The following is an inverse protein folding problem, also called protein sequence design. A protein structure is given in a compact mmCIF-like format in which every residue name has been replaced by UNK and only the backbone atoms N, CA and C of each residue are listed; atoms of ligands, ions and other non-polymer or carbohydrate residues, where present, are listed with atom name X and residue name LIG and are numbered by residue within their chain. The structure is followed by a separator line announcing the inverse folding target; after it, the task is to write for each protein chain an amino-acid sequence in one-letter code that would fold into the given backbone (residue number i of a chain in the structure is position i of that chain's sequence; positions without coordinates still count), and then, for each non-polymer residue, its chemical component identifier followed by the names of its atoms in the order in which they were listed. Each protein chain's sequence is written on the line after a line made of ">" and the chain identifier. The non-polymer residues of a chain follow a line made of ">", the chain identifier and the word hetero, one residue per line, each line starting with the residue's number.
data_IF_154686373545
#
_entry.id   IF_154686373545
#
_cell.length_a   1.000
_cell.length_b   1.000
_cell.length_c   1.000
_cell.angle_alpha   90.00
_cell.angle_beta   90.00
_cell.angle_gamma   90.00
#
_symmetry.space_group_name_H-M   'P 1'
#
loop_
_entity.id
_entity.type
_entity.pdbx_description
1 polymer ?
#
# COMPACT_ATOMS: atom_id res chain seq x y z
N UNK A 1 43.29 -35.01 -7.96
CA UNK A 1 43.24 -33.36 -8.49
C UNK A 1 41.76 -32.55 -8.78
N UNK A 2 40.91 -32.18 -7.55
CA UNK A 2 40.41 -31.43 -8.09
C UNK A 2 40.75 -30.20 -9.31
N UNK A 3 40.01 -30.38 -10.84
CA UNK A 3 40.44 -29.19 -11.26
C UNK A 3 39.38 -28.11 -11.46
N UNK A 4 39.91 -27.27 -10.87
CA UNK A 4 39.18 -25.94 -10.26
C UNK A 4 38.61 -25.48 -11.34
N UNK A 5 37.00 -24.51 -11.20
CA UNK A 5 36.37 -23.51 -12.46
C UNK A 5 37.19 -22.52 -12.81
N UNK A 6 38.37 -22.10 -12.41
CA UNK A 6 39.49 -21.34 -12.82
C UNK A 6 40.22 -21.86 -14.27
N UNK A 7 40.25 -23.19 -14.10
CA UNK A 7 41.33 -23.71 -15.09
C UNK A 7 40.07 -24.35 -16.61
N UNK A 8 39.19 -23.79 -16.43
CA UNK A 8 37.94 -23.90 -17.81
C UNK A 8 38.53 -22.50 -18.37
N UNK A 9 38.58 -21.09 -17.46
CA UNK A 9 38.27 -19.91 -18.09
C UNK A 9 39.30 -19.44 -19.40
N UNK A 10 40.61 -20.00 -18.53
CA UNK A 10 42.16 -19.76 -18.72
C UNK A 10 42.62 -20.53 -20.43
N UNK A 11 41.23 -21.36 -20.85
CA UNK A 11 41.70 -22.11 -22.16
C UNK A 11 40.64 -21.62 -23.56
N UNK A 12 40.07 -20.80 -23.16
CA UNK A 12 38.73 -20.18 -24.07
C UNK A 12 39.49 -19.48 -24.76
N UNK A 13 40.52 -19.35 -26.40
CA UNK A 13 40.52 -18.70 -27.08
C UNK A 13 40.09 -16.91 -27.17
N UNK A 14 41.15 -16.35 -27.39
CA UNK A 14 40.68 -14.63 -27.66
C UNK A 14 39.58 -14.70 -28.44
N UNK A 15 39.56 -14.72 -29.36
CA UNK A 15 37.93 -14.94 -30.32
C UNK A 15 37.26 -15.38 -29.82
N UNK A 16 37.28 -16.10 -29.09
CA UNK A 16 35.87 -16.60 -28.52
C UNK A 16 34.88 -16.16 -27.47
N UNK A 17 36.11 -15.23 -26.75
CA UNK A 17 36.03 -14.26 -25.27
C UNK A 17 35.54 -13.25 -26.07
N UNK A 18 35.89 -12.99 -27.16
CA UNK A 18 35.30 -11.44 -27.80
C UNK A 18 33.45 -12.00 -28.50
N UNK A 19 34.03 -13.00 -29.16
CA UNK A 19 32.47 -13.38 -29.56
C UNK A 19 31.57 -13.76 -28.27
N UNK A 20 31.54 -14.14 -27.38
CA UNK A 20 30.52 -14.24 -26.09
C UNK A 20 30.40 -12.89 -25.08
N UNK A 21 31.31 -12.14 -25.46
CA UNK A 21 31.05 -10.64 -24.63
C UNK A 21 30.17 -10.18 -25.74
N UNK A 22 30.54 -9.51 -27.05
CA UNK A 22 29.54 -9.18 -27.45
C UNK A 22 28.23 -9.68 -27.79
N UNK A 23 27.74 -10.71 -27.92
CA UNK A 23 26.66 -11.52 -27.46
C UNK A 23 25.86 -11.34 -26.36
N UNK A 24 26.60 -11.42 -25.76
CA UNK A 24 26.13 -11.31 -23.89
C UNK A 24 25.38 -9.65 -24.00
N UNK A 25 26.39 -8.69 -24.26
CA UNK A 25 25.97 -7.11 -24.34
C UNK A 25 24.87 -7.24 -24.59
N UNK A 26 24.78 -7.34 -26.45
CA UNK A 26 23.38 -7.61 -27.31
C UNK A 26 22.06 -8.11 -26.24
N UNK A 27 22.32 -9.44 -25.94
CA UNK A 27 21.45 -10.06 -25.21
C UNK A 27 20.80 -10.00 -24.16
N UNK A 28 21.97 -9.12 -23.07
CA UNK A 28 21.67 -8.51 -21.90
C UNK A 28 21.30 -7.48 -22.03
N UNK A 29 21.72 -6.43 -23.07
CA UNK A 29 20.74 -5.29 -23.57
C UNK A 29 19.17 -5.38 -23.80
N UNK A 30 19.25 -6.65 -24.93
CA UNK A 30 17.64 -6.73 -24.86
C UNK A 30 16.58 -7.34 -23.91
N UNK A 31 17.54 -7.47 -22.87
CA UNK A 31 16.79 -8.75 -21.29
C UNK A 31 16.54 -7.27 -20.82
N UNK A 32 17.47 -6.04 -20.59
CA UNK A 32 17.43 -5.25 -19.53
C UNK A 32 16.28 -4.12 -20.12
N UNK A 33 16.05 -3.84 -21.84
CA UNK A 33 14.71 -3.13 -22.30
C UNK A 33 13.37 -3.71 -21.96
N UNK A 34 13.52 -4.75 -21.95
CA UNK A 34 12.48 -5.93 -21.23
C UNK A 34 12.17 -5.70 -20.12
N UNK A 35 12.90 -5.67 -18.93
CA UNK A 35 12.94 -5.08 -17.51
C UNK A 35 11.93 -3.73 -17.40
N UNK A 36 13.25 -3.07 -18.19
CA UNK A 36 12.49 -1.45 -17.79
C UNK A 36 10.92 -1.26 -18.16
N UNK A 37 10.70 -1.91 -19.58
CA UNK A 37 9.21 -1.65 -20.03
C UNK A 37 8.08 -2.18 -19.09
N UNK A 38 8.45 -3.44 -18.40
CA UNK A 38 7.76 -3.72 -17.32
C UNK A 38 7.32 -3.36 -16.24
N UNK A 39 8.67 -2.61 -15.68
CA UNK A 39 8.70 -1.43 -15.02
C UNK A 39 7.68 0.09 -15.08
N UNK A 40 7.80 0.14 -16.24
CA UNK A 40 7.13 1.39 -17.03
C UNK A 40 5.52 0.98 -16.77
N UNK A 41 5.45 -0.84 -17.41
CA UNK A 41 4.18 -0.55 -17.09
C UNK A 41 3.29 -0.91 -16.12
N UNK A 42 4.36 -1.67 -14.77
CA UNK A 42 3.62 -1.35 -13.72
C UNK A 42 3.27 -0.17 -13.15
N UNK A 43 4.39 0.91 -13.64
CA UNK A 43 4.00 2.28 -12.98
C UNK A 43 2.67 3.12 -13.60
N UNK A 44 2.39 2.91 -15.00
CA UNK A 44 1.24 3.02 -15.31
C UNK A 44 -0.16 2.47 -14.87
N UNK A 45 0.22 0.96 -14.24
CA UNK A 45 -1.45 0.40 -13.95
C UNK A 45 -1.15 0.83 -12.55
N UNK A 46 -0.06 1.75 -11.72
CA UNK A 46 -0.24 2.46 -10.26
C UNK A 46 -0.67 3.35 -10.66
N UNK A 47 -0.84 4.03 -11.94
CA UNK A 47 -1.00 5.71 -11.90
C UNK A 47 -2.55 5.49 -12.17
N UNK A 48 -3.00 4.12 -13.03
CA UNK A 48 -4.37 4.40 -13.33
C UNK A 48 -5.31 3.31 -12.46
N UNK A 49 -4.26 2.79 -11.41
CA UNK A 49 -5.67 2.40 -9.95
C UNK A 49 -5.43 3.75 -9.19
N UNK A 50 -5.01 4.68 -9.24
CA UNK A 50 -4.85 5.74 -8.60
C UNK A 50 -6.17 6.37 -8.90
N UNK A 51 -6.42 6.81 -10.62
CA UNK A 51 -7.47 7.45 -11.37
C UNK A 51 -8.78 6.87 -11.01
N UNK A 52 -8.87 5.59 -11.27
CA UNK A 52 -10.03 4.74 -11.09
C UNK A 52 -10.82 4.62 -9.44
N UNK A 53 -9.96 5.03 -8.80
CA UNK A 53 -10.07 5.34 -7.21
C UNK A 53 -10.73 6.71 -6.91
N UNK A 54 -10.15 7.72 -7.48
CA UNK A 54 -10.43 9.01 -7.60
C UNK A 54 -11.26 9.32 -8.43
N UNK A 55 -11.70 8.93 -9.56
CA UNK A 55 -13.18 8.97 -10.37
C UNK A 55 -14.28 8.21 -9.25
N UNK A 56 -14.31 7.26 -8.80
CA UNK A 56 -15.47 6.40 -8.45
C UNK A 56 -15.52 7.34 -6.89
N UNK A 57 -14.89 7.73 -6.26
CA UNK A 57 -15.03 8.31 -5.06
C UNK A 57 -15.41 9.96 -5.13
N UNK A 58 -15.64 10.43 -6.14
CA UNK A 58 -15.72 11.51 -6.19
C UNK A 58 -16.91 11.99 -7.54
N UNK A 59 -17.02 11.25 -8.73
CA UNK A 59 -17.79 11.42 -9.61
C UNK A 59 -18.99 9.99 -9.57
N UNK A 60 -19.06 8.71 -8.98
CA UNK A 60 -19.49 7.91 -9.13
C UNK A 60 -18.95 7.28 -9.90
N UNK A 61 -20.23 5.96 -10.27
CA UNK A 61 -20.28 4.94 -11.22
C UNK A 61 -20.78 5.73 -12.35
N UNK A 62 -21.63 6.21 -12.42
CA UNK A 62 -22.54 7.16 -13.38
C UNK A 62 -22.22 7.92 -14.08
N UNK A 63 -21.73 8.39 -15.33
CA UNK A 63 -21.17 9.38 -16.05
C UNK A 63 -22.03 10.53 -16.48
N UNK A 64 -23.70 9.60 -16.42
CA UNK A 64 -24.46 10.58 -17.08
C UNK A 64 -25.08 11.45 -16.13
N UNK A 65 -24.68 11.37 -14.13
CA UNK A 65 -25.35 12.41 -13.73
C UNK A 65 -24.94 13.24 -13.66
N UNK A 66 -25.55 14.78 -13.65
CA UNK A 66 -25.45 15.89 -13.58
C UNK A 66 -24.52 16.09 -12.09
N UNK A 67 -23.51 17.14 -12.14
CA UNK A 67 -22.68 17.27 -11.39
C UNK A 67 -22.66 18.82 -10.86
N UNK A 68 -22.23 19.17 -9.52
CA UNK A 68 -22.53 20.57 -8.98
C UNK A 68 -20.83 20.92 -8.33
N UNK A 69 -20.31 22.34 -8.19
CA UNK A 69 -19.64 22.51 -7.63
C UNK A 69 -19.49 22.24 -5.87
N UNK A 70 -18.73 21.08 -5.43
CA UNK A 70 -18.74 20.61 -4.05
C UNK A 70 -18.45 22.15 -2.83
N UNK A 71 -18.40 23.00 -3.69
CA UNK A 71 -17.48 23.78 -2.88
C UNK A 71 -16.11 23.96 -1.90
N UNK A 72 -15.77 22.39 -2.28
CA UNK A 72 -14.28 22.57 -1.35
C UNK A 72 -13.47 22.66 -2.97
N UNK A 73 -12.55 23.28 -3.08
CA UNK A 73 -11.77 23.52 -3.53
C UNK A 73 -10.43 22.13 -4.10
N UNK A 74 -10.38 20.74 -3.23
CA UNK A 74 -9.42 19.67 -3.48
C UNK A 74 -10.48 18.44 -3.89
N UNK A 75 -11.96 18.76 -3.37
CA UNK A 75 -13.14 17.94 -4.23
C UNK A 75 -13.29 18.57 -5.57
N UNK A 76 -13.97 19.23 -5.60
CA UNK A 76 -14.02 19.79 -7.38
C UNK A 76 -15.88 19.54 -7.46
N UNK A 77 -15.92 19.47 -8.61
CA UNK A 77 -16.96 19.10 -8.56
C UNK A 77 -17.80 17.29 -8.49
N UNK A 78 -18.82 17.16 -7.96
CA UNK A 78 -19.64 16.00 -7.47
C UNK A 78 -20.62 16.00 -8.23
N UNK A 79 -21.33 14.60 -8.38
CA UNK A 79 -22.99 14.30 -8.91
C UNK A 79 -23.95 15.31 -7.93
N UNK A 80 -24.47 15.73 -7.96
CA UNK A 80 -25.61 16.55 -8.04
C UNK A 80 -26.40 16.37 -6.58
N UNK A 81 -26.77 14.74 -6.43
CA UNK A 81 -27.21 14.32 -5.19
C UNK A 81 -26.44 14.00 -3.98
N UNK A 82 -25.15 13.93 -4.32
CA UNK A 82 -24.39 13.93 -3.08
C UNK A 82 -23.92 14.80 -2.31
N UNK A 83 -23.82 14.55 -0.82
CA UNK A 83 -23.65 15.65 -0.07
C UNK A 83 -22.11 15.90 0.60
N UNK A 84 -21.65 17.13 0.79
CA UNK A 84 -20.06 17.39 1.73
C UNK A 84 -20.39 17.22 3.09
N UNK A 85 -19.83 16.79 3.74
CA UNK A 85 -19.81 16.88 5.16
C UNK A 85 -18.39 16.55 5.82
N UNK A 86 -18.08 16.73 6.72
CA UNK A 86 -16.35 16.73 7.79
C UNK A 86 -17.20 15.37 8.09
N UNK A 87 -15.47 14.43 7.76
CA UNK A 87 -15.42 13.23 8.53
C UNK A 87 -15.75 13.06 9.75
N UNK A 88 -15.86 14.00 10.76
CA UNK A 88 -16.56 13.86 12.47
C UNK A 88 -17.98 13.89 12.36
N UNK A 89 -19.12 13.51 11.00
CA UNK A 89 -20.15 13.78 11.10
C UNK A 89 -20.25 11.87 10.22
N UNK A 90 -19.16 11.19 9.95
CA UNK A 90 -19.29 9.76 9.18
C UNK A 90 -18.56 8.80 10.25
N UNK A 91 -17.69 9.11 11.21
CA UNK A 91 -17.25 8.35 11.96
C UNK A 91 -16.78 8.78 13.40
N UNK A 92 -15.79 8.23 13.95
CA UNK A 92 -15.08 8.73 15.66
C UNK A 92 -13.43 7.93 15.09
N UNK A 93 -12.58 9.04 16.07
CA UNK A 93 -11.22 8.75 15.49
C UNK A 93 -10.95 8.42 16.95
N UNK A 94 -9.88 7.50 17.04
CA UNK A 94 -9.23 7.12 18.24
C UNK A 94 -7.95 6.98 18.08
N UNK A 95 -7.12 7.08 18.90
CA UNK A 95 -6.07 7.17 19.32
C UNK A 95 -5.24 6.49 20.62
N UNK A 96 -4.15 5.84 20.79
CA UNK A 96 -3.61 5.43 22.06
C UNK A 96 -3.08 7.21 22.59
N UNK A 97 -3.92 7.12 24.19
CA UNK A 97 -3.36 7.85 24.46
C UNK A 97 -2.02 8.17 25.35
N UNK A 98 -1.19 9.77 25.30
CA UNK A 98 0.18 9.33 25.72
C UNK A 98 0.55 8.48 27.26
N UNK A 99 -0.37 9.00 28.21
CA UNK A 99 -0.40 8.23 29.65
C UNK A 99 -0.70 6.57 29.65
N UNK A 100 -1.61 6.05 28.30
CA UNK A 100 -1.58 4.69 28.42
C UNK A 100 -0.86 4.05 27.20
N UNK A 101 0.33 5.34 27.15
CA UNK A 101 1.44 4.36 26.30
C UNK A 101 2.22 2.96 26.69
N UNK A 102 3.07 2.15 25.82
CA UNK A 102 3.31 1.20 26.46
C UNK A 102 5.03 1.32 26.10
N UNK A 103 5.43 0.13 27.05
CA UNK A 103 7.62 0.50 26.79
C UNK A 103 7.71 -0.89 26.48
N UNK A 104 8.79 -1.44 25.57
CA UNK A 104 9.63 -2.58 25.76
C UNK A 104 8.81 -3.89 26.69
N UNK A 105 8.94 -3.43 28.29
CA UNK A 105 8.61 -4.32 29.15
C UNK A 105 7.09 -4.70 29.07
N UNK A 106 6.53 -3.97 28.46
CA UNK A 106 4.69 -4.42 27.95
C UNK A 106 4.95 -5.19 26.76
N UNK A 107 5.73 -5.71 26.01
CA UNK A 107 5.73 -6.38 25.20
C UNK A 107 6.41 -8.06 25.28
N UNK A 108 5.56 -8.95 24.83
CA UNK A 108 5.07 -10.34 25.29
C UNK A 108 5.87 -11.13 24.24
N UNK A 109 5.61 -12.17 24.38
CA UNK A 109 5.96 -13.27 23.36
C UNK A 109 4.00 -13.65 22.77
N UNK A 110 4.54 -14.37 21.81
CA UNK A 110 3.17 -14.89 20.90
C UNK A 110 2.40 -15.96 22.23
N UNK A 111 1.00 -15.86 22.02
CA UNK A 111 0.47 -16.21 23.06
C UNK A 111 -0.12 -15.61 24.37
N UNK A 112 0.69 -14.66 24.91
CA UNK A 112 0.89 -13.90 26.25
C UNK A 112 0.10 -12.35 26.20
N UNK A 113 -0.02 -12.09 24.90
CA UNK A 113 -0.86 -10.90 24.69
C UNK A 113 -1.71 -10.70 22.95
N UNK A 114 -2.12 -9.58 22.61
CA UNK A 114 -3.04 -9.12 21.89
C UNK A 114 -2.30 -9.23 20.52
N UNK A 115 -1.94 -8.63 19.09
CA UNK A 115 -1.22 -7.67 18.45
C UNK A 115 -1.64 -6.34 18.25
N UNK A 116 -0.21 -5.99 18.67
CA UNK A 116 0.18 -4.88 18.66
C UNK A 116 0.77 -4.07 17.31
N UNK A 117 -0.70 -3.67 16.36
CA UNK A 117 -0.54 -3.14 14.96
C UNK A 117 0.69 -1.79 14.88
N UNK A 118 1.54 -1.67 13.63
CA UNK A 118 2.41 -0.91 13.37
C UNK A 118 2.56 -0.67 12.08
N UNK A 119 2.72 1.10 11.60
CA UNK A 119 2.76 0.92 10.50
C UNK A 119 2.99 -0.14 9.20
N UNK A 120 4.00 -0.65 9.57
CA UNK A 120 4.61 -2.25 8.81
C UNK A 120 3.41 -3.34 9.01
N UNK A 121 2.58 -2.66 9.30
CA UNK A 121 1.51 -4.09 9.12
C UNK A 121 0.55 -3.82 8.17
N UNK A 122 0.51 -2.38 7.41
CA UNK A 122 -0.59 -1.55 6.50
C UNK A 122 0.23 -1.65 5.30
N UNK A 123 -0.52 -2.56 4.16
CA UNK A 123 -0.03 -3.03 2.99
C UNK A 123 -1.32 -2.29 1.96
N UNK A 124 -0.91 -0.61 1.36
CA UNK A 124 -1.75 -0.32 1.19
C UNK A 124 -3.44 -0.05 1.05
N UNK A 125 -4.44 -0.93 0.63
CA UNK A 125 -6.28 -0.77 1.31
C UNK A 125 -6.17 -2.32 2.64
N UNK A 126 -4.81 -3.41 2.17
CA UNK A 126 -5.06 -4.26 3.08
C UNK A 126 -4.30 -4.52 4.76
N UNK A 127 -4.39 -5.06 5.29
CA UNK A 127 -3.98 -5.22 6.73
C UNK A 127 -2.56 -6.51 6.18
N UNK A 128 -0.74 -6.53 7.07
CA UNK A 128 -0.48 -7.41 6.50
C UNK A 128 0.12 -8.20 7.61
N UNK A 129 -0.22 -9.34 8.78
CA UNK A 129 -0.44 -10.12 10.07
C UNK A 129 1.26 -10.62 9.54
N UNK A 130 1.75 -10.84 8.92
CA UNK A 130 2.99 -11.80 8.60
C UNK A 130 4.12 -11.32 9.75
N UNK A 131 4.27 -10.04 10.50
CA UNK A 131 5.41 -9.93 11.42
C UNK A 131 4.45 -9.60 12.15
N UNK A 132 4.34 -9.84 13.24
CA UNK A 132 3.79 -9.51 14.70
C UNK A 132 4.25 -9.43 15.42
N UNK A 133 4.08 -7.86 16.32
CA UNK A 133 4.15 -7.60 17.78
C UNK A 133 3.16 -7.94 18.47
N UNK A 134 3.57 -9.05 20.14
CA UNK A 134 2.74 -8.74 20.90
C UNK A 134 2.84 -7.85 22.42
N UNK A 135 1.53 -7.56 22.22
CA UNK A 135 1.38 -6.67 23.76
C UNK A 135 0.67 -7.21 24.44
N UNK A 136 0.90 -6.87 25.82
CA UNK A 136 0.35 -7.87 27.21
C UNK A 136 -0.94 -7.85 26.92
N UNK A 137 -1.84 -8.52 27.88
CA UNK A 137 -2.98 -8.97 28.13
C UNK A 137 -3.90 -6.91 29.10
N UNK A 138 -2.66 -7.26 29.73
CA UNK A 138 -3.10 -6.08 30.92
C UNK A 138 -2.89 -4.66 30.25
N UNK A 139 -2.30 -4.47 28.95
CA UNK A 139 -1.76 -3.21 28.22
C UNK A 139 -2.89 -3.18 27.54
N UNK A 140 -3.53 -4.34 26.47
CA UNK A 140 -4.41 -4.14 25.80
C UNK A 140 -5.83 -3.96 26.22
N UNK A 141 -5.89 -4.42 27.73
CA UNK A 141 -6.99 -3.87 28.31
C UNK A 141 -7.81 -2.52 28.70
N UNK A 142 -6.64 -1.88 28.98
CA UNK A 142 -6.12 -0.82 29.05
C UNK A 142 -6.97 0.21 28.40
N UNK A 143 -6.80 -0.10 27.12
CA UNK A 143 -7.41 0.86 26.14
C UNK A 143 -8.72 0.56 25.09
N UNK A 144 -9.55 0.45 25.51
CA UNK A 144 -10.99 -0.54 24.55
C UNK A 144 -11.18 -0.16 23.33
N UNK A 145 -11.03 1.37 23.21
CA UNK A 145 -11.36 2.11 22.68
C UNK A 145 -10.86 1.79 21.16
N UNK A 146 -9.23 1.40 21.27
CA UNK A 146 -8.33 1.57 20.19
C UNK A 146 -8.61 -0.30 19.74
N UNK A 147 -9.08 -1.12 20.76
CA UNK A 147 -9.24 -2.61 20.13
C UNK A 147 -9.74 -2.28 18.66
N UNK A 148 -8.90 -3.48 17.98
CA UNK A 148 -9.18 -3.60 16.59
C UNK A 148 -11.01 -4.56 16.18
N UNK A 149 -11.61 -4.48 15.09
CA UNK A 149 -12.72 -4.88 14.80
C UNK A 149 -12.43 -5.05 13.07
N UNK A 150 -13.02 -5.70 12.65
CA UNK A 150 -13.30 -5.92 11.21
C UNK A 150 -14.32 -4.84 11.03
N UNK A 151 -14.01 -4.06 9.57
CA UNK A 151 -14.43 -2.84 8.98
C UNK A 151 -14.14 -1.38 9.53
N UNK A 152 -13.33 -1.50 10.76
CA UNK A 152 -12.10 -0.65 11.16
C UNK A 152 -10.93 -0.08 10.34
N UNK A 153 -11.11 1.54 10.24
CA UNK A 153 -10.05 1.71 9.09
C UNK A 153 -8.83 2.33 10.09
N UNK A 154 -8.04 2.39 9.82
CA UNK A 154 -6.44 2.31 10.11
C UNK A 154 -5.62 3.71 9.51
N UNK A 155 -5.55 4.76 10.24
CA UNK A 155 -4.48 4.98 9.54
C UNK A 155 -3.09 5.98 10.18
N UNK A 156 -1.74 5.82 9.79
CA UNK A 156 -0.38 6.59 10.30
C UNK A 156 -0.53 7.77 10.20
N UNK A 157 -0.92 8.07 11.57
CA UNK A 157 -0.68 9.58 12.14
C UNK A 157 0.81 10.26 12.36
N UNK A 158 1.75 9.48 12.73
CA UNK A 158 3.08 9.72 12.99
C UNK A 158 4.00 9.25 12.46
N UNK A 159 4.99 9.99 11.62
CA UNK A 159 6.40 8.84 11.39
C UNK A 159 6.10 9.22 9.97
N UNK A 160 7.23 8.57 8.83
CA UNK A 160 7.37 9.21 7.15
C UNK A 160 6.36 8.36 6.64
N UNK A 161 5.21 7.43 7.11
CA UNK A 161 4.58 7.30 6.32
C UNK A 161 2.94 7.70 6.55
N UNK A 162 3.27 9.32 7.30
CA UNK A 162 2.07 9.38 7.77
C UNK A 162 0.82 9.57 6.57
N UNK A 163 0.24 9.43 6.92
CA UNK A 163 -1.76 9.52 6.38
C UNK A 163 -1.51 8.20 5.16
N UNK A 164 -1.20 7.00 5.14
CA UNK A 164 -1.25 6.20 4.90
C UNK A 164 -1.94 5.04 5.42
N UNK A 165 -3.31 4.58 4.81
CA UNK A 165 -4.53 4.47 5.24
C UNK A 165 -4.84 2.36 4.70
N UNK A 166 -4.78 1.31 5.76
CA UNK A 166 -5.85 0.37 5.52
C UNK A 166 -7.04 0.03 5.93
N UNK A 167 -7.91 -0.79 5.45
CA UNK A 167 -8.85 -1.01 6.00
C UNK A 167 -8.78 -2.39 6.43
N UNK A 168 -9.57 -2.85 7.47
CA UNK A 168 -9.67 -3.78 7.85
C UNK A 168 -10.64 -5.36 7.79
N UNK A 169 -10.09 -5.97 6.72
CA UNK A 169 -11.30 -6.84 6.15
C UNK A 169 -11.63 -8.37 7.01
N UNK A 170 -10.41 -8.19 7.77
CA UNK A 170 -10.49 -9.44 8.44
C UNK A 170 -9.34 -9.07 9.92
N UNK A 171 -9.22 -9.87 11.18
CA UNK A 171 -8.50 -9.48 12.13
C UNK A 171 -8.18 -11.07 12.60
N UNK A 172 -6.64 -12.03 12.69
CA UNK A 172 -6.27 -13.46 13.60
C UNK A 172 -6.79 -13.35 14.55
N UNK A 173 -6.41 -12.65 15.46
CA UNK A 173 -6.55 -12.68 16.60
C UNK A 173 -6.91 -11.62 17.62
N UNK A 174 -6.95 -10.88 18.21
CA UNK A 174 -7.15 -9.62 19.44
C UNK A 174 -5.95 -8.98 19.08
N UNK A 175 -6.73 -7.26 18.19
CA UNK A 175 -5.40 -6.76 17.49
C UNK A 175 -5.58 -5.14 18.60
N UNK A 176 -4.50 -3.90 18.68
CA UNK A 176 -4.71 -3.13 19.15
C UNK A 176 -3.42 -2.31 18.19
N UNK A 177 -3.63 -0.63 18.38
CA UNK A 177 -2.73 -0.11 17.38
C UNK A 177 -1.53 0.13 18.27
N UNK A 178 0.06 0.66 17.91
CA UNK A 178 0.74 1.28 18.47
C UNK A 178 -0.03 3.62 18.58
N UNK A 179 1.79 3.83 18.76
CA UNK A 179 1.39 5.06 19.31
C UNK A 179 0.95 5.97 17.69
N UNK A 180 1.72 5.24 16.67
CA UNK A 180 1.80 5.82 15.56
C UNK A 180 0.16 5.93 14.54
N UNK A 181 -0.44 5.14 14.90
CA UNK A 181 -1.38 4.63 13.87
C UNK A 181 -2.60 5.48 14.91
N UNK A 182 -4.02 5.71 14.16
CA UNK A 182 -5.33 6.14 14.80
C UNK A 182 -6.52 5.02 13.81
N UNK A 183 -6.93 4.66 14.49
CA UNK A 183 -8.34 3.93 14.38
C UNK A 183 -10.07 4.68 14.33
N UNK A 184 -10.44 4.51 12.84
CA UNK A 184 -11.55 5.12 12.69
C UNK A 184 -12.93 4.30 13.04
N UNK A 185 -13.54 4.33 13.43
CA UNK A 185 -14.71 3.69 14.26
C UNK A 185 -15.98 3.47 14.70
N UNK A 186 -16.87 3.36 14.34
CA UNK A 186 -18.68 3.93 14.60
C UNK A 186 -19.18 4.43 13.66
N UNK A 187 -18.28 3.86 12.11
CA UNK A 187 -19.39 4.43 11.51
C UNK A 187 -20.79 4.42 10.83
N UNK A 188 -20.91 5.70 10.22
CA UNK A 188 -22.53 6.45 10.00
C UNK A 188 -22.91 5.86 8.72
N UNK A 189 -21.84 5.89 7.75
CA UNK A 189 -21.29 5.26 6.41
C UNK A 189 -20.51 4.36 6.14
N UNK A 190 -20.46 3.58 4.83
CA UNK A 190 -20.26 2.57 4.34
C UNK A 190 -18.62 2.57 4.62
N UNK A 191 -17.85 2.05 5.46
CA UNK A 191 -16.71 1.99 6.01
C UNK A 191 -15.42 2.55 4.99
N UNK A 192 -15.87 0.90 4.10
CA UNK A 192 -15.11 0.73 2.81
C UNK A 192 -14.70 1.37 1.56
N UNK A 193 -15.92 2.31 1.57
CA UNK A 193 -16.13 3.47 0.92
C UNK A 193 -15.55 4.76 1.54
N UNK A 194 -14.94 4.45 2.78
CA UNK A 194 -14.50 6.23 2.91
C UNK A 194 -13.15 5.12 3.07
N UNK A 195 -12.46 3.95 3.18
CA UNK A 195 -10.96 3.99 3.48
C UNK A 195 -10.58 3.99 1.70
N UNK A 196 -11.27 3.63 0.71
CA UNK A 196 -10.84 4.11 -0.46
C UNK A 196 -10.82 5.84 -0.82
N UNK A 197 -12.02 6.81 -0.36
CA UNK A 197 -11.77 7.85 -0.35
C UNK A 197 -10.31 8.87 0.47
N UNK A 198 -10.24 7.74 1.52
CA UNK A 198 -8.74 8.31 1.80
C UNK A 198 -6.98 8.11 0.95
N UNK A 199 -7.74 7.38 0.14
CA UNK A 199 -6.27 6.76 -1.08
C UNK A 199 -6.10 8.24 -1.85
N UNK A 200 -7.51 9.10 -2.07
CA UNK A 200 -6.98 10.03 -3.09
C UNK A 200 -6.12 10.82 -2.97
N UNK A 201 -5.84 11.41 -4.18
CA UNK A 201 -4.45 12.36 -4.15
C UNK A 201 -4.70 13.76 -3.56
N UNK A 202 -6.10 14.00 -3.51
CA UNK A 202 -6.94 15.10 -2.81
C UNK A 202 -6.63 14.93 -1.53
N UNK A 203 -7.24 14.28 -0.84
CA UNK A 203 -7.20 13.61 0.70
C UNK A 203 -5.87 13.65 1.35
N UNK A 204 -4.69 12.71 0.96
CA UNK A 204 -3.45 12.86 1.22
C UNK A 204 -2.39 13.95 1.18
N UNK A 205 -3.03 15.42 -0.53
CA UNK A 205 -2.59 16.94 -0.54
C UNK A 205 -2.85 17.46 0.99
N UNK A 206 -4.12 17.03 1.67
CA UNK A 206 -4.66 17.76 2.27
C UNK A 206 -4.34 17.02 3.77
N UNK A 207 -3.86 15.84 3.92
CA UNK A 207 -3.12 15.60 4.92
C UNK A 207 -1.59 15.81 4.99
N UNK A 208 -0.80 16.09 4.17
CA UNK A 208 0.76 16.93 3.87
C UNK A 208 0.43 18.42 4.72
N UNK A 209 -0.34 19.04 4.44
CA UNK A 209 -1.12 20.74 4.63
C UNK A 209 -1.61 20.74 6.36
N UNK A 210 -1.29 19.68 7.14
CA UNK A 210 -2.15 19.42 8.06
C UNK A 210 -1.35 18.76 9.08
N UNK A 211 -0.14 18.39 8.58
CA UNK A 211 1.32 17.98 9.56
C UNK A 211 1.85 19.61 10.33
N UNK A 212 1.81 19.07 11.38
CA UNK A 212 2.77 20.03 12.47
C UNK A 212 3.92 19.10 12.80
N UNK A 213 4.81 19.78 13.34
CA UNK A 213 6.33 19.52 14.12
C UNK A 213 7.07 19.82 12.94
N UNK A 214 8.20 19.48 13.52
CA UNK A 214 9.93 19.94 12.67
C UNK A 214 10.09 18.16 12.35
N UNK A 215 10.80 17.59 13.32
CA UNK A 215 11.47 16.33 12.86
C UNK A 215 11.20 15.31 12.59
N UNK A 216 9.71 14.92 13.17
CA UNK A 216 8.86 13.95 12.84
C UNK A 216 7.18 14.40 12.56
N UNK A 217 7.14 14.06 11.86
CA UNK A 217 5.31 14.81 10.66
C UNK A 217 4.23 13.79 11.74
N UNK A 218 3.21 14.86 11.85
CA UNK A 218 2.65 14.59 12.67
C UNK A 218 1.06 15.27 12.51
N UNK A 219 -0.03 13.97 12.27
CA UNK A 219 -1.07 14.91 12.28
C UNK A 219 -1.73 14.51 13.49
N UNK A 220 -2.50 15.95 13.53
CA UNK A 220 -3.40 16.08 14.61
C UNK A 220 -4.68 15.52 14.47
N UNK A 221 -5.30 14.49 15.28
CA UNK A 221 -6.61 13.59 15.21
C UNK A 221 -7.95 15.17 14.90
N UNK A 222 -7.75 16.19 15.49
CA UNK A 222 -8.94 17.08 15.25
C UNK A 222 -8.95 17.97 14.14
N UNK A 223 -7.77 17.75 13.36
CA UNK A 223 -7.56 18.29 11.68
C UNK A 223 -8.22 17.11 10.69
N UNK A 224 -7.70 16.10 11.31
CA UNK A 224 -8.44 14.94 10.20
C UNK A 224 -9.85 14.76 10.69
N UNK A 225 -10.23 14.99 11.77
CA UNK A 225 -11.79 15.10 11.39
C UNK A 225 -13.17 16.47 10.75
N UNK A 226 -11.84 17.13 10.73
CA UNK A 226 -12.48 18.02 10.13
C UNK A 226 -12.32 18.42 8.44
N UNK A 227 -11.58 16.92 7.97
CA UNK A 227 -11.69 16.93 6.19
C UNK A 227 -13.07 16.53 5.87
N UNK A 228 -13.49 17.31 4.39
CA UNK A 228 -14.12 17.08 4.43
C UNK A 228 -14.70 16.10 2.96
N UNK A 229 -15.24 15.42 2.72
CA UNK A 229 -15.47 14.18 1.64
C UNK A 229 -16.86 14.40 1.29
N UNK A 230 -17.18 14.12 -0.49
CA UNK A 230 -18.24 13.88 -0.43
C UNK A 230 -18.77 12.31 -0.64
N UNK A 231 -19.96 12.19 -0.23
CA UNK A 231 -20.85 10.80 0.49
C UNK A 231 -21.98 10.91 -0.60
N UNK A 232 -22.18 9.75 -1.45
CA UNK A 232 -23.56 9.12 -2.03
C UNK A 232 -24.40 8.91 -0.64
N UNK A 233 -25.43 8.54 -1.57
CA UNK A 233 -26.62 7.32 -0.57
C UNK A 233 -25.60 6.20 -0.14
N UNK A 234 -26.13 5.80 0.92
CA UNK A 234 -25.47 4.52 1.62
C UNK A 234 -25.57 3.53 0.23
N UNK A 235 -26.49 2.74 -0.33
CA UNK A 235 -26.25 1.81 -1.23
C UNK A 235 -25.43 2.46 -2.29
N UNK A 236 -24.94 3.81 -3.09
CA UNK A 236 -23.93 3.72 -4.24
C UNK A 236 -22.87 3.82 -3.37
N UNK A 237 -22.53 3.99 -2.15
CA UNK A 237 -21.04 4.09 -1.16
C UNK A 237 -20.99 2.55 -1.59
N UNK A 238 -22.01 1.06 -1.49
CA UNK A 238 -21.61 0.20 -1.32
C UNK A 238 -21.46 -0.64 -2.80
N UNK A 239 -22.06 0.57 -3.79
CA UNK A 239 -21.79 0.13 -5.05
C UNK A 239 -20.33 0.13 -5.39
N UNK A 240 -20.18 1.48 -5.44
CA UNK A 240 -18.63 2.26 -5.31
C UNK A 240 -17.95 1.17 -4.57
N UNK A 241 -17.89 1.12 -3.41
CA UNK A 241 -16.98 0.14 -3.24
C UNK A 241 -16.85 -1.18 -3.61
N UNK A 242 -17.66 -1.89 -3.87
CA UNK A 242 -17.63 -3.08 -4.29
C UNK A 242 -16.63 -3.42 -6.21
N UNK A 243 -17.45 -2.31 -6.57
CA UNK A 243 -16.71 -2.03 -8.03
C UNK A 243 -15.29 -1.93 -7.68
N UNK A 244 -14.83 -1.00 -6.80
CA UNK A 244 -13.49 -0.52 -6.14
C UNK A 244 -12.15 -2.36 -6.08
N UNK A 245 -13.32 -2.79 -4.95
CA UNK A 245 -12.77 -4.14 -4.53
C UNK A 245 -12.25 -5.11 -6.18
N UNK A 246 -13.06 -5.31 -6.72
CA UNK A 246 -13.43 -5.70 -7.88
C UNK A 246 -12.09 -5.52 -9.20
N UNK A 247 -11.71 -4.03 -9.24
CA UNK A 247 -11.13 -3.19 -10.07
C UNK A 247 -9.84 -3.45 -9.19
N UNK A 248 -9.57 -2.81 -8.43
CA UNK A 248 -8.20 -2.63 -7.88
C UNK A 248 -7.54 -4.19 -7.33
N UNK A 249 -7.92 -5.14 -7.65
CA UNK A 249 -8.05 -6.52 -7.58
C UNK A 249 -7.38 -7.09 -8.83
N UNK A 250 -8.23 -6.73 -9.62
CA UNK A 250 -7.61 -6.72 -11.48
C UNK A 250 -6.51 -6.22 -11.84
N UNK A 251 -6.38 -4.94 -11.18
CA UNK A 251 -4.84 -4.18 -11.39
C UNK A 251 -3.85 -4.98 -10.83
N UNK A 252 -4.19 -4.88 -9.73
CA UNK A 252 -3.26 -5.83 -8.68
C UNK A 252 -2.63 -6.84 -8.63
N UNK A 253 -3.23 -7.89 -9.49
CA UNK A 253 -3.46 -9.41 -10.05
C UNK A 253 -2.03 -8.80 -11.38
N UNK A 254 -2.30 -8.11 -12.21
CA UNK A 254 -1.27 -7.36 -13.31
C UNK A 254 -0.40 -7.36 -12.74
N UNK A 255 -0.22 -6.42 -11.70
CA UNK A 255 1.08 -5.69 -11.22
C UNK A 255 2.11 -6.85 -10.64
N UNK A 256 1.30 -7.91 -10.03
CA UNK A 256 2.16 -8.88 -9.55
C UNK A 256 2.38 -9.91 -11.03
N UNK A 257 1.67 -9.91 -11.83
CA UNK A 257 2.03 -10.95 -12.87
C UNK A 257 3.86 -10.22 -13.69
N UNK A 258 3.46 -8.84 -13.76
CA UNK A 258 4.84 -8.08 -14.21
C UNK A 258 6.02 -8.25 -13.14
N UNK A 259 5.76 -8.29 -12.22
CA UNK A 259 6.63 -8.56 -11.21
C UNK A 259 7.57 -9.90 -10.88
N UNK A 260 6.62 -10.30 -11.16
CA UNK A 260 7.40 -12.27 -11.35
C UNK A 260 7.95 -12.49 -12.59
N UNK A 261 7.65 -11.72 -13.90
CA UNK A 261 7.72 -11.75 -15.13
C UNK A 261 9.45 -11.15 -15.01
N UNK A 262 9.54 -9.73 -14.55
CA UNK A 262 11.00 -9.21 -14.13
C UNK A 262 11.88 -10.53 -13.36
N UNK A 263 11.87 -10.83 -12.66
CA UNK A 263 12.20 -11.81 -12.04
C UNK A 263 12.74 -12.94 -12.46
N UNK A 264 11.73 -13.42 -13.21
CA UNK A 264 12.25 -14.55 -14.26
C UNK A 264 13.31 -14.11 -15.42
N UNK A 265 12.89 -12.84 -15.85
CA UNK A 265 14.19 -12.11 -16.60
C UNK A 265 15.29 -12.05 -15.84
N UNK A 266 14.98 -11.58 -14.86
CA UNK A 266 17.00 -11.75 -14.09
C UNK A 266 17.22 -12.78 -13.85
N UNK A 267 17.03 -13.78 -13.67
CA UNK A 267 17.11 -14.97 -13.40
C UNK A 267 17.85 -15.14 -14.84
N UNK A 268 17.18 -15.53 -15.46
CA UNK A 268 17.22 -15.79 -17.09
C UNK A 268 18.70 -15.24 -17.78
N UNK A 269 18.82 -13.99 -17.38
CA UNK A 269 19.92 -12.91 -17.69
C UNK A 269 21.31 -13.51 -16.99
N UNK A 270 21.12 -14.11 -15.28
CA UNK A 270 22.03 -14.56 -15.13
C UNK A 270 22.44 -16.20 -15.41
N UNK A 271 21.90 -16.79 -15.59
CA UNK A 271 21.88 -18.07 -16.19
C UNK A 271 22.83 -18.12 -17.82
N UNK A 272 22.10 -17.17 -18.71
CA UNK A 272 22.70 -17.17 -20.02
C UNK A 272 24.04 -16.14 -19.61
N UNK A 273 24.46 -15.38 -19.00
CA UNK A 273 25.85 -15.15 -18.38
C UNK A 273 26.28 -16.58 -17.78
N UNK A 274 26.18 -16.96 -17.17
CA UNK A 274 27.08 -18.57 -16.50
C UNK A 274 27.39 -19.37 -17.82
N UNK A 275 26.00 -19.48 -18.36
CA UNK A 275 26.13 -20.58 -20.02
C UNK A 275 26.93 -20.40 -20.39
N UNK A 276 26.55 -18.88 -20.98
CA UNK A 276 28.40 -18.34 -21.87
C UNK A 276 29.85 -18.72 -21.26
N UNK A 277 29.48 -17.71 -20.18
CA UNK A 277 31.10 -17.93 -20.01
C UNK A 277 31.72 -19.70 -19.44
N UNK A 278 30.76 -20.00 -19.11
CA UNK A 278 31.20 -21.67 -18.68
C UNK A 278 31.36 -22.83 -19.42
N UNK A 279 31.38 -21.85 -21.15
CA UNK A 279 30.94 -23.06 -22.46
C UNK A 279 30.10 -23.91 -22.51
N UNK A 280 29.12 -23.83 -21.75
CA UNK A 280 27.65 -24.97 -21.64
C UNK A 280 27.06 -24.39 -22.61
N UNK A 281 27.09 -23.20 -23.31
CA UNK A 281 26.04 -22.81 -24.20
C UNK A 281 27.31 -22.10 -25.28
N UNK A 282 27.35 -22.50 -26.33
CA UNK A 282 28.10 -22.57 -27.68
C UNK A 282 27.62 -21.08 -28.48
N UNK A 283 28.37 -20.00 -28.53
CA UNK A 283 27.87 -18.70 -28.93
C UNK A 283 28.60 -18.52 -30.74
N UNK A 284 27.81 -18.57 -31.35
CA UNK A 284 28.67 -18.84 -32.87
C UNK A 284 27.73 -17.62 -33.42
#
# INVERSE_FOLDING_TARGET
>A
GSRGLGDVYKRQPLHEQQLIATYLDKKCGEIDELITLQEEMITKLQSYKQSVITEAVTKGLDKNVPLKDSGIEWIGEIPEHWKVKRLKFSCNVFGRIGFRGYKSDDLVSEGNGAITLSPSNMKDMKMDYTNRTYLSWKKYYESPEIMISKNDILMVKTGSTYGKCSFVDDIPMECTINPQIVVFKQHKDYPKFLAYSFQTKATRAFVETSVVGGTIPTIAQEKIMNYFFAFPPLSEQQSIANYLDQKCSEIDELISIKQQKIEKLKDYKKSLIFECVTGKRKVS
#
